data_IF_440990808041
#
_entry.id   IF_440990808041
#
_cell.length_a   1.000
_cell.length_b   1.000
_cell.length_c   1.000
_cell.angle_alpha   90.00
_cell.angle_beta   90.00
_cell.angle_gamma   90.00
#
_symmetry.space_group_name_H-M   'P 1'
#
loop_
_entity.id
_entity.type
_entity.pdbx_description
1 polymer ?
#
# COMPACT_ATOMS: atom_id res chain seq x y z
N UNK A 1 -60.87 4.75 -13.28
CA UNK A 1 -59.87 3.89 -13.14
C UNK A 1 -59.11 3.55 -14.22
N UNK A 2 -58.06 3.84 -15.46
CA UNK A 2 -57.51 4.03 -16.03
C UNK A 2 -56.40 3.37 -16.01
N UNK A 3 -56.09 1.89 -16.43
CA UNK A 3 -55.47 0.91 -16.96
C UNK A 3 -54.33 1.29 -17.53
N UNK A 4 -53.11 1.89 -17.35
CA UNK A 4 -51.74 1.97 -17.77
C UNK A 4 -50.73 0.53 -18.35
N UNK A 5 -51.30 0.41 -19.33
CA UNK A 5 -50.14 -0.90 -20.18
C UNK A 5 -48.43 -0.52 -19.99
N UNK A 6 -47.69 -1.39 -19.56
CA UNK A 6 -46.15 -1.02 -19.67
C UNK A 6 -46.03 -2.16 -20.98
N UNK A 7 -44.63 -1.48 -21.51
CA UNK A 7 -44.67 -2.53 -22.79
C UNK A 7 -43.15 -2.42 -22.19
N UNK A 8 -42.86 -3.62 -22.56
CA UNK A 8 -41.24 -4.08 -21.97
C UNK A 8 -40.82 -4.22 -23.42
N UNK A 9 -39.70 -3.56 -23.47
CA UNK A 9 -38.33 -3.82 -24.42
C UNK A 9 -37.60 -4.99 -24.28
N UNK A 10 -37.19 -6.26 -24.09
CA UNK A 10 -36.27 -7.41 -24.20
C UNK A 10 -35.14 -6.78 -24.93
N UNK A 11 -34.27 -6.31 -24.98
CA UNK A 11 -32.88 -6.92 -25.68
C UNK A 11 -32.24 -8.22 -25.41
N UNK A 12 -32.37 -8.90 -26.66
CA UNK A 12 -31.54 -10.07 -26.84
C UNK A 12 -29.69 -9.33 -26.70
N UNK A 13 -29.19 -10.13 -26.11
CA UNK A 13 -27.73 -9.50 -26.46
C UNK A 13 -27.11 -10.84 -26.40
N UNK A 14 -26.58 -10.87 -27.78
CA UNK A 14 -26.31 -12.34 -29.00
C UNK A 14 -24.86 -12.05 -28.74
N UNK A 15 -24.55 -13.18 -27.88
CA UNK A 15 -23.15 -12.82 -27.17
C UNK A 15 -22.40 -13.64 -27.99
N UNK A 16 -21.48 -13.12 -28.84
CA UNK A 16 -20.19 -13.60 -29.93
C UNK A 16 -19.00 -14.47 -29.26
N UNK A 17 -19.14 -15.58 -29.08
CA UNK A 17 -18.05 -16.41 -28.68
C UNK A 17 -16.91 -15.53 -29.64
N UNK A 18 -15.84 -15.28 -29.56
CA UNK A 18 -14.60 -14.41 -29.86
C UNK A 18 -13.55 -16.25 -29.26
N UNK A 19 -13.12 -16.73 -30.20
CA UNK A 19 -12.36 -18.39 -29.96
C UNK A 19 -10.87 -17.79 -30.45
N UNK A 20 -10.38 -16.65 -29.11
CA UNK A 20 -8.92 -15.93 -29.52
C UNK A 20 -7.74 -17.55 -29.28
N UNK A 21 -7.36 -17.76 -30.07
CA UNK A 21 -6.28 -19.16 -30.10
C UNK A 21 -4.68 -18.23 -29.18
N UNK A 22 -4.47 -17.72 -28.44
CA UNK A 22 -3.71 -16.82 -28.02
C UNK A 22 -2.25 -17.09 -27.58
N UNK A 23 -1.17 -17.14 -28.54
CA UNK A 23 -0.06 -17.60 -28.51
C UNK A 23 0.25 -16.47 -27.50
N UNK A 24 0.88 -17.19 -26.14
CA UNK A 24 1.69 -16.54 -25.01
C UNK A 24 1.48 -15.03 -24.63
N UNK A 25 -0.01 -14.28 -24.62
CA UNK A 25 0.12 -12.81 -24.46
C UNK A 25 0.15 -12.55 -22.37
N UNK A 26 1.04 -12.23 -21.76
CA UNK A 26 1.03 -11.67 -20.75
C UNK A 26 -0.73 -11.72 -20.36
N UNK A 27 -1.64 -12.41 -19.76
CA UNK A 27 -2.91 -11.77 -19.54
C UNK A 27 -2.55 -11.27 -18.02
N UNK A 28 -3.16 -9.49 -17.65
CA UNK A 28 -3.20 -9.57 -16.41
C UNK A 28 -3.76 -10.33 -15.71
N UNK A 29 -3.42 -10.35 -14.44
CA UNK A 29 -4.33 -11.22 -13.33
C UNK A 29 -5.11 -9.94 -12.92
N UNK A 30 -6.24 -9.66 -13.30
CA UNK A 30 -7.06 -9.12 -12.69
C UNK A 30 -8.01 -9.75 -11.34
N UNK A 31 -7.80 -8.98 -10.53
CA UNK A 31 -8.37 -9.34 -8.91
C UNK A 31 -9.60 -9.19 -9.45
N UNK A 32 -10.59 -10.18 -8.52
CA UNK A 32 -12.24 -10.01 -9.08
C UNK A 32 -12.66 -8.48 -7.99
N UNK A 33 -13.19 -7.27 -8.67
CA UNK A 33 -13.96 -6.36 -7.29
C UNK A 33 -13.49 -5.64 -7.07
N UNK A 34 -14.27 -4.73 -6.94
CA UNK A 34 -13.82 -3.44 -6.62
C UNK A 34 -14.65 -3.32 -4.85
N UNK A 35 -12.96 -2.90 -4.25
CA UNK A 35 -13.19 -2.70 -2.84
C UNK A 35 -14.12 -1.25 -2.33
N UNK A 36 -14.52 -1.00 -1.50
CA UNK A 36 -15.05 0.02 -0.97
C UNK A 36 -15.00 0.14 0.18
N UNK A 37 -14.12 1.59 0.32
CA UNK A 37 -14.36 2.29 1.68
C UNK A 37 -15.38 3.14 2.21
N UNK A 38 -15.86 3.49 3.38
CA UNK A 38 -16.70 4.68 3.36
C UNK A 38 -16.35 5.17 5.13
N UNK A 39 -15.99 6.67 5.22
CA UNK A 39 -16.17 7.30 6.40
C UNK A 39 -17.28 7.33 6.58
N UNK A 40 -18.00 7.46 7.61
CA UNK A 40 -19.64 7.62 8.12
C UNK A 40 -19.51 8.80 8.85
N UNK A 41 -20.66 9.31 9.01
CA UNK A 41 -20.66 10.60 10.41
C UNK A 41 -20.61 10.22 11.75
N UNK A 42 -21.02 8.60 11.52
CA UNK A 42 -20.17 8.11 13.19
C UNK A 42 -19.09 7.89 13.55
N UNK A 43 -18.04 8.09 12.60
CA UNK A 43 -16.93 7.59 12.35
C UNK A 43 -16.29 8.98 12.73
N UNK A 44 -16.44 10.03 12.27
CA UNK A 44 -16.18 11.41 12.52
C UNK A 44 -16.81 11.70 14.07
N UNK A 45 -17.72 11.81 14.60
CA UNK A 45 -18.05 11.91 15.68
C UNK A 45 -17.64 11.32 16.76
N UNK A 46 -17.04 9.81 16.39
CA UNK A 46 -15.93 9.38 17.40
C UNK A 46 -14.59 10.25 17.55
N UNK A 47 -14.39 10.39 16.25
CA UNK A 47 -12.58 11.13 15.99
C UNK A 47 -12.86 12.48 16.63
N UNK A 48 -14.08 12.69 17.05
CA UNK A 48 -14.31 14.58 17.42
C UNK A 48 -14.44 14.19 19.53
N UNK A 49 -14.95 13.09 19.69
CA UNK A 49 -15.08 12.85 20.91
C UNK A 49 -13.75 12.41 21.24
N UNK A 50 -12.65 11.57 20.85
CA UNK A 50 -11.25 11.20 21.02
C UNK A 50 -10.32 12.37 21.14
N UNK A 51 -10.95 13.67 20.50
CA UNK A 51 -10.31 14.93 20.61
C UNK A 51 -8.77 14.66 19.41
N UNK A 52 -9.09 13.31 18.59
CA UNK A 52 -8.24 13.29 17.72
C UNK A 52 -8.83 14.63 16.28
N UNK A 53 -10.27 14.92 16.27
CA UNK A 53 -10.31 15.83 15.52
C UNK A 53 -9.99 17.60 15.88
N UNK A 54 -9.49 17.73 16.70
CA UNK A 54 -8.72 18.70 17.04
C UNK A 54 -7.15 19.03 17.30
N UNK A 55 -7.16 17.93 17.22
CA UNK A 55 -5.00 18.05 17.03
C UNK A 55 -4.35 18.11 15.77
N UNK A 56 -5.31 17.79 14.36
CA UNK A 56 -5.02 17.85 13.53
C UNK A 56 -5.95 18.16 12.46
N UNK A 57 -6.03 19.75 11.29
CA UNK A 57 -7.66 19.76 11.09
C UNK A 57 -7.26 19.46 9.38
N UNK A 58 -5.67 18.18 8.94
CA UNK A 58 -6.27 17.43 7.76
C UNK A 58 -6.14 15.96 8.12
N UNK A 59 -6.79 15.49 9.60
CA UNK A 59 -6.91 14.14 9.50
C UNK A 59 -8.40 13.45 9.66
N UNK A 60 -9.21 14.41 10.17
CA UNK A 60 -10.42 13.58 10.01
C UNK A 60 -10.83 12.26 10.62
N UNK A 61 -11.86 11.67 10.45
CA UNK A 61 -12.10 10.10 10.27
C UNK A 61 -11.71 9.38 9.54
N UNK A 62 -10.99 8.52 9.56
CA UNK A 62 -10.31 7.49 8.75
C UNK A 62 -10.84 6.13 8.29
N UNK A 63 -10.49 5.46 7.55
CA UNK A 63 -11.25 3.40 7.42
C UNK A 63 -10.20 3.24 6.36
N UNK A 64 -9.36 2.20 6.68
CA UNK A 64 -8.47 1.44 6.15
C UNK A 64 -8.97 -0.05 5.40
N UNK A 65 -8.00 -0.37 4.23
CA UNK A 65 -8.45 -1.86 3.71
C UNK A 65 -7.46 -2.21 3.27
N UNK A 66 -7.01 -3.56 3.80
CA UNK A 66 -5.60 -3.93 3.70
C UNK A 66 -6.32 -5.22 2.57
N UNK A 67 -5.37 -5.03 1.38
CA UNK A 67 -5.48 -6.52 0.37
C UNK A 67 -4.27 -6.41 0.04
N UNK A 68 -4.37 -8.08 0.41
CA UNK A 68 -3.07 -9.27 0.09
C UNK A 68 -3.39 -9.83 -1.00
N UNK A 69 -1.98 -9.71 -1.56
CA UNK A 69 -2.12 -10.09 -3.10
C UNK A 69 -1.39 -11.82 -3.21
N UNK A 70 -2.13 -12.41 -4.15
CA UNK A 70 -2.23 -13.73 -3.92
C UNK A 70 -0.73 -14.52 -4.88
N UNK A 71 0.26 -14.99 -4.39
CA UNK A 71 1.24 -15.66 -4.72
C UNK A 71 1.28 -17.16 -4.66
N UNK A 72 1.73 -18.05 -5.34
CA UNK A 72 2.01 -19.36 -4.77
C UNK A 72 3.30 -19.96 -4.10
N UNK A 73 2.89 -20.47 -3.26
CA UNK A 73 4.24 -20.38 -2.23
C UNK A 73 5.22 -20.98 -2.77
N UNK A 74 6.65 -20.38 -3.16
CA UNK A 74 7.84 -20.85 -3.33
C UNK A 74 8.38 -23.04 -2.97
N UNK A 75 9.15 -23.15 -3.69
CA UNK A 75 9.06 -24.38 -4.13
C UNK A 75 10.72 -24.91 -2.92
N UNK A 76 10.68 -25.80 -2.67
CA UNK A 76 11.82 -26.21 -1.70
C UNK A 76 13.29 -25.49 -2.74
N UNK A 77 13.27 -25.51 -3.69
CA UNK A 77 14.11 -25.49 -4.63
C UNK A 77 14.64 -23.70 -4.70
N UNK A 78 13.49 -23.46 -5.24
CA UNK A 78 13.62 -21.79 -5.12
C UNK A 78 13.49 -21.40 -3.85
N UNK A 79 13.28 -21.70 -2.90
CA UNK A 79 13.07 -21.29 -1.68
C UNK A 79 14.92 -21.34 -1.06
N UNK A 80 15.71 -22.13 -1.41
CA UNK A 80 16.89 -22.73 -1.17
C UNK A 80 17.97 -21.65 -1.95
N UNK A 81 17.39 -21.16 -3.32
CA UNK A 81 18.28 -20.46 -3.98
C UNK A 81 18.54 -18.60 -3.20
N UNK A 82 17.12 -18.33 -2.92
CA UNK A 82 16.93 -17.25 -2.51
C UNK A 82 17.37 -16.75 -1.04
N UNK A 83 17.42 -18.09 -0.20
CA UNK A 83 17.73 -18.36 1.26
C UNK A 83 19.19 -19.14 1.73
N UNK A 84 20.62 -18.58 1.19
CA UNK A 84 21.59 -19.58 1.25
C UNK A 84 21.53 -19.72 2.88
N UNK A 85 22.53 -20.72 3.08
CA UNK A 85 22.50 -21.05 4.63
C UNK A 85 23.52 -20.02 5.19
N UNK A 86 22.42 -19.55 6.17
CA UNK A 86 23.53 -18.29 6.91
C UNK A 86 23.01 -17.13 6.57
N UNK A 87 23.02 -16.62 5.52
CA UNK A 87 22.35 -15.13 4.96
C UNK A 87 21.54 -14.17 6.33
N UNK A 88 21.66 -13.53 6.28
CA UNK A 88 20.98 -12.48 7.52
C UNK A 88 19.71 -12.18 6.51
N UNK A 89 18.71 -11.23 7.40
CA UNK A 89 17.19 -11.01 6.53
C UNK A 89 17.53 -9.88 5.26
N UNK A 90 18.91 -9.16 5.61
CA UNK A 90 18.93 -8.24 4.37
C UNK A 90 19.92 -8.95 3.63
N UNK A 91 20.52 -9.95 3.67
CA UNK A 91 20.71 -10.96 2.46
C UNK A 91 20.50 -11.66 1.60
N UNK A 92 18.90 -11.90 2.12
CA UNK A 92 17.96 -12.62 1.61
C UNK A 92 16.83 -12.34 0.33
N UNK A 93 17.30 -12.89 -0.74
CA UNK A 93 16.29 -12.39 -2.16
C UNK A 93 14.64 -12.64 -1.74
N UNK A 94 14.25 -11.74 -1.99
CA UNK A 94 12.85 -11.99 -2.09
C UNK A 94 12.38 -12.79 -3.01
N UNK A 95 11.23 -13.52 -2.31
CA UNK A 95 10.33 -14.26 -3.56
C UNK A 95 9.53 -13.66 -4.26
N UNK A 96 8.67 -12.83 -3.76
CA UNK A 96 8.32 -11.35 -4.23
C UNK A 96 8.71 -10.50 -4.80
N UNK A 97 9.82 -10.22 -6.20
CA UNK A 97 10.72 -9.48 -6.62
C UNK A 97 9.53 -8.13 -7.19
N UNK A 98 10.18 -6.80 -6.94
CA UNK A 98 9.38 -5.48 -7.41
C UNK A 98 9.78 -5.26 -8.75
N UNK A 99 10.63 -6.00 -9.60
CA UNK A 99 10.79 -5.70 -10.75
C UNK A 99 9.71 -6.83 -11.43
N UNK A 100 9.29 -7.88 -11.21
CA UNK A 100 8.33 -8.47 -11.42
C UNK A 100 6.72 -8.52 -11.10
N UNK A 101 6.49 -7.74 -10.51
CA UNK A 101 5.06 -6.62 -10.29
C UNK A 101 5.07 -6.11 -11.27
N UNK A 102 4.17 -5.46 -12.17
CA UNK A 102 3.30 -4.36 -12.96
C UNK A 102 1.85 -4.24 -11.79
N UNK A 103 1.75 -2.84 -10.79
CA UNK A 103 0.29 -3.04 -10.15
C UNK A 103 -0.13 -1.43 -10.71
N UNK A 104 -1.36 -1.44 -10.69
CA UNK A 104 -1.92 -0.13 -10.59
C UNK A 104 -3.30 -0.03 -9.83
N UNK A 105 -3.00 0.85 -9.46
CA UNK A 105 -4.71 1.23 -8.20
C UNK A 105 -5.71 2.34 -8.90
N UNK A 106 -6.39 2.05 -9.95
CA UNK A 106 -7.78 3.26 -10.19
C UNK A 106 -8.05 3.23 -8.76
N UNK A 107 -8.55 4.23 -8.65
CA UNK A 107 -9.49 4.91 -7.34
C UNK A 107 -10.80 5.76 -7.69
N UNK A 108 -11.99 6.03 -7.25
CA UNK A 108 -12.80 7.00 -7.71
C UNK A 108 -13.48 7.49 -5.79
N UNK A 109 -13.04 8.63 -5.33
CA UNK A 109 -13.43 9.10 -4.15
C UNK A 109 -14.57 10.20 -4.42
N UNK A 110 -16.11 9.94 -3.64
CA UNK A 110 -16.85 10.53 -3.60
C UNK A 110 -17.63 10.94 -2.04
N UNK A 111 -18.06 12.79 -2.18
CA UNK A 111 -18.24 13.39 -1.39
C UNK A 111 -19.86 12.75 -1.03
N UNK A 112 -20.26 11.90 0.03
CA UNK A 112 -21.21 11.37 0.30
C UNK A 112 -22.37 12.57 0.99
N UNK A 113 -22.17 13.94 1.86
CA UNK A 113 -22.40 14.79 1.92
C UNK A 113 -23.25 16.07 1.66
N UNK A 114 -24.03 16.83 1.83
CA UNK A 114 -24.51 18.05 1.51
C UNK A 114 -23.77 19.26 1.58
N UNK A 115 -21.93 18.80 2.01
CA UNK A 115 -20.99 20.15 2.65
C UNK A 115 -19.84 19.86 1.44
N UNK A 116 -19.30 20.58 1.05
CA UNK A 116 -17.58 20.54 0.89
C UNK A 116 -17.17 19.64 2.23
N UNK A 117 -16.38 18.87 1.77
CA UNK A 117 -15.00 18.91 2.41
C UNK A 117 -14.00 18.61 2.24
N UNK A 118 -13.00 18.04 2.62
CA UNK A 118 -11.71 17.86 3.10
C UNK A 118 -11.19 16.45 2.94
N UNK A 119 -10.86 15.63 2.13
CA UNK A 119 -10.67 14.20 2.56
C UNK A 119 -8.84 13.84 1.70
N UNK A 120 -8.38 12.83 1.30
CA UNK A 120 -7.20 12.22 1.34
C UNK A 120 -7.34 11.08 1.38
N UNK A 121 -6.21 10.44 0.28
CA UNK A 121 -6.33 8.71 0.09
C UNK A 121 -4.87 8.77 -0.27
N UNK A 122 -4.65 7.24 0.78
CA UNK A 122 -2.75 6.89 0.66
C UNK A 122 -2.78 5.80 0.22
N UNK A 123 -1.51 5.21 -0.63
CA UNK A 123 -1.75 3.74 -0.25
C UNK A 123 -0.10 3.27 0.22
N UNK A 124 -0.45 2.55 1.05
CA UNK A 124 0.64 1.86 2.04
C UNK A 124 0.43 0.78 1.40
N UNK A 125 1.80 -0.57 2.30
CA UNK A 125 1.54 -1.76 2.20
C UNK A 125 2.74 -2.32 3.20
N UNK A 126 2.76 -3.53 2.67
CA UNK A 126 4.02 -4.51 3.30
C UNK A 126 4.94 -5.24 1.84
N UNK A 127 5.90 -5.19 2.53
CA UNK A 127 6.47 -6.41 1.38
C UNK A 127 6.82 -7.49 1.82
N UNK A 128 7.51 -9.18 1.71
CA UNK A 128 7.47 -10.30 2.26
C UNK A 128 7.82 -10.16 3.70
N UNK A 129 8.45 -9.31 4.44
CA UNK A 129 9.72 -8.83 5.42
C UNK A 129 8.67 -8.03 6.42
N UNK A 130 8.83 -6.67 5.76
CA UNK A 130 8.07 -5.61 6.59
C UNK A 130 6.72 -5.25 6.18
N UNK A 131 5.77 -5.00 7.56
CA UNK A 131 4.65 -3.95 7.09
C UNK A 131 4.43 -3.03 7.52
N UNK A 132 4.41 -1.57 7.28
CA UNK A 132 4.56 -0.21 6.64
C UNK A 132 2.90 0.19 6.87
N UNK A 133 2.64 0.40 8.13
CA UNK A 133 1.57 1.10 8.61
C UNK A 133 1.78 2.37 9.46
N UNK A 134 1.52 3.59 8.84
CA UNK A 134 2.76 4.96 9.74
C UNK A 134 1.35 5.69 9.96
N UNK A 135 -0.43 5.25 10.03
CA UNK A 135 -1.53 5.43 10.60
C UNK A 135 -1.23 5.03 11.86
N UNK A 136 -1.33 3.59 11.63
CA UNK A 136 -1.38 2.63 13.18
C UNK A 136 0.01 3.01 14.37
N UNK A 137 0.74 3.37 13.89
CA UNK A 137 1.95 3.20 14.83
C UNK A 137 2.29 4.94 15.15
N UNK A 138 1.72 6.07 14.21
CA UNK A 138 1.93 6.98 14.87
C UNK A 138 0.93 8.15 14.33
N UNK A 139 -0.62 7.37 14.46
CA UNK A 139 -1.53 8.28 14.23
C UNK A 139 -1.64 9.35 13.23
N UNK A 140 -2.58 9.18 12.24
CA UNK A 140 -2.63 10.14 10.63
C UNK A 140 -2.87 11.69 11.37
N UNK A 141 -2.44 11.72 12.93
CA UNK A 141 -2.09 13.12 13.17
C UNK A 141 -0.43 13.38 13.00
N UNK A 142 0.38 12.79 13.57
CA UNK A 142 1.09 12.73 14.22
C UNK A 142 1.08 12.32 16.13
N UNK A 143 1.52 11.52 16.68
CA UNK A 143 1.42 11.00 17.79
C UNK A 143 0.91 12.02 19.35
N UNK A 144 0.89 11.37 20.43
CA UNK A 144 0.03 12.12 21.09
C UNK A 144 0.48 13.97 21.57
N UNK A 145 2.00 13.90 21.15
CA UNK A 145 2.67 14.95 21.61
C UNK A 145 3.08 15.72 20.64
N UNK A 146 2.99 17.45 20.83
CA UNK A 146 3.17 18.10 20.16
C UNK A 146 4.67 17.72 19.32
N UNK A 147 5.19 17.35 19.53
CA UNK A 147 7.08 16.86 18.71
C UNK A 147 6.90 15.68 17.95
N UNK A 148 5.73 15.08 18.26
CA UNK A 148 5.93 13.88 17.00
C UNK A 148 6.66 14.35 15.83
N UNK A 149 7.18 13.85 15.05
CA UNK A 149 7.21 13.65 13.62
C UNK A 149 6.49 12.66 13.08
N UNK A 150 5.76 13.38 12.21
CA UNK A 150 4.41 12.40 11.05
C UNK A 150 5.60 12.47 9.97
N UNK A 151 5.75 10.65 10.24
CA UNK A 151 6.33 9.81 8.99
C UNK A 151 5.06 10.30 7.48
N UNK A 152 5.59 10.49 6.35
CA UNK A 152 4.91 10.01 5.54
C UNK A 152 4.32 9.33 5.11
N UNK A 153 3.01 8.68 4.15
CA UNK A 153 2.64 7.64 4.01
C UNK A 153 3.94 7.24 2.50
N UNK A 154 4.11 5.73 2.47
CA UNK A 154 4.29 5.93 0.70
C UNK A 154 4.28 6.44 -0.43
N UNK A 155 2.74 6.75 -0.72
CA UNK A 155 2.33 7.13 -1.70
C UNK A 155 1.01 7.98 -1.48
N UNK A 156 0.41 9.10 -1.71
CA UNK A 156 -0.48 10.18 -1.75
C UNK A 156 -0.36 11.54 -0.58
N UNK A 157 -1.44 11.53 0.54
CA UNK A 157 -1.36 12.47 1.36
C UNK A 157 -1.80 13.49 1.16
N UNK A 158 -1.88 13.89 -0.25
CA UNK A 158 -2.36 15.54 -0.27
C UNK A 158 -3.93 15.71 -0.31
N UNK A 159 -4.04 16.90 0.28
CA UNK A 159 -5.67 16.83 0.77
C UNK A 159 -6.43 17.53 -0.44
N UNK A 160 -7.43 17.25 -0.86
CA UNK A 160 -8.71 16.88 -1.74
C UNK A 160 -9.69 17.76 -1.24
N UNK A 161 -9.79 18.87 -1.32
CA UNK A 161 -11.09 19.77 -1.36
C UNK A 161 -12.19 18.99 -2.33
N UNK A 162 -13.28 18.82 -1.83
CA UNK A 162 -14.82 18.36 -2.94
C UNK A 162 -15.70 19.24 -2.53
N UNK A 163 -16.33 19.83 -3.80
CA UNK A 163 -18.10 20.27 -3.28
C UNK A 163 -19.08 18.86 -2.73
N UNK A 164 -20.28 19.45 -2.33
CA UNK A 164 -21.07 18.49 -2.06
C UNK A 164 -21.53 17.48 -3.54
N UNK A 165 -21.25 16.06 -3.26
CA UNK A 165 -21.58 15.11 -4.38
C UNK A 165 -20.38 14.81 -5.46
N UNK A 166 -19.55 15.85 -5.18
CA UNK A 166 -18.37 15.89 -6.14
C UNK A 166 -17.90 14.40 -5.69
N UNK A 167 -17.56 13.57 -7.34
CA UNK A 167 -16.29 12.28 -7.43
C UNK A 167 -15.16 13.37 -8.29
N UNK A 168 -14.31 12.43 -7.58
CA UNK A 168 -12.80 12.62 -7.85
C UNK A 168 -12.38 10.98 -8.32
N UNK A 169 -11.57 10.95 -9.41
CA UNK A 169 -10.88 9.69 -10.11
C UNK A 169 -9.59 9.64 -9.85
N UNK A 170 -8.57 8.84 -9.62
CA UNK A 170 -7.49 9.10 -9.53
C UNK A 170 -6.62 7.44 -9.75
N UNK A 171 -5.59 7.28 -9.72
CA UNK A 171 -4.88 6.13 -10.13
C UNK A 171 -3.09 6.24 -9.09
N UNK A 172 -3.22 5.14 -8.34
CA UNK A 172 -1.63 5.13 -8.34
C UNK A 172 -1.00 4.50 -9.30
N UNK A 173 0.03 4.73 -10.12
CA UNK A 173 0.34 3.77 -11.34
C UNK A 173 1.86 3.10 -10.91
N UNK A 174 2.02 2.22 -11.99
CA UNK A 174 2.98 1.41 -11.68
C UNK A 174 4.31 1.52 -11.11
N UNK A 175 4.70 3.15 -11.73
CA UNK A 175 6.17 3.51 -11.23
C UNK A 175 5.90 4.11 -9.93
N UNK A 176 4.53 4.50 -9.63
CA UNK A 176 4.67 5.00 -7.95
C UNK A 176 4.69 3.72 -7.12
N UNK A 177 4.31 2.69 -7.37
CA UNK A 177 4.33 1.79 -6.50
C UNK A 177 5.80 0.63 -6.86
N UNK A 178 6.74 0.54 -7.60
CA UNK A 178 7.50 0.44 -7.72
C UNK A 178 8.50 1.77 -6.72
N UNK A 179 8.52 2.76 -6.93
CA UNK A 179 9.14 3.93 -5.72
C UNK A 179 8.56 3.15 -4.51
N UNK A 180 7.42 3.54 -4.68
CA UNK A 180 6.84 2.74 -2.83
C UNK A 180 7.56 1.41 -2.04
N UNK A 181 7.82 0.83 -3.05
CA UNK A 181 8.46 -0.37 -2.78
C UNK A 181 9.59 -0.14 -2.40
N UNK A 182 10.36 0.73 -3.69
CA UNK A 182 12.10 0.24 -3.28
C UNK A 182 12.08 1.17 -1.87
N UNK A 183 11.32 2.43 -1.57
CA UNK A 183 11.48 3.17 -0.55
C UNK A 183 11.23 2.39 0.73
N UNK A 184 10.60 1.43 1.12
CA UNK A 184 10.12 0.37 1.96
C UNK A 184 11.30 -0.45 2.31
N UNK A 185 11.99 -1.00 1.45
CA UNK A 185 12.62 -1.99 1.39
C UNK A 185 13.88 -1.14 1.80
N UNK A 186 14.28 0.10 1.03
CA UNK A 186 15.12 1.26 1.76
C UNK A 186 15.41 1.14 2.93
N UNK A 187 13.80 1.78 3.30
CA UNK A 187 14.06 2.17 5.15
C UNK A 187 13.95 0.54 6.14
N UNK A 188 13.85 0.16 5.52
CA UNK A 188 13.52 -1.80 6.34
C UNK A 188 14.79 -2.40 6.10
N UNK A 189 14.59 -3.07 5.11
CA UNK A 189 15.91 -3.97 4.92
C UNK A 189 17.43 -3.13 5.06
N UNK A 190 17.75 -1.62 4.59
CA UNK A 190 18.77 -1.75 4.53
C UNK A 190 18.69 0.04 5.18
N UNK A 191 18.03 -0.38 6.21
CA UNK A 191 17.95 1.05 7.30
C UNK A 191 18.16 2.42 6.89
N UNK A 192 17.77 2.58 5.78
CA UNK A 192 17.81 3.96 5.53
C UNK A 192 17.11 5.15 6.31
N UNK A 193 17.65 6.36 6.17
CA UNK A 193 16.73 7.51 6.96
C UNK A 193 15.59 7.58 6.14
N UNK A 194 14.12 7.36 7.13
CA UNK A 194 12.83 7.60 6.47
C UNK A 194 12.32 8.89 5.96
N UNK A 195 12.72 9.43 6.90
CA UNK A 195 12.44 10.79 5.85
C UNK A 195 13.09 11.54 4.69
N UNK A 196 14.80 10.96 5.22
CA UNK A 196 15.25 11.48 3.74
C UNK A 196 14.75 10.50 2.92
N UNK A 197 14.52 9.35 2.77
CA UNK A 197 13.92 8.45 1.49
C UNK A 197 12.24 8.78 1.33
N UNK A 198 11.54 8.80 2.17
CA UNK A 198 10.14 8.97 1.78
C UNK A 198 9.72 10.42 1.48
N UNK A 199 10.91 11.38 1.76
CA UNK A 199 10.31 12.82 1.55
C UNK A 199 11.08 13.17 -0.20
N UNK A 200 11.95 12.14 -0.51
CA UNK A 200 12.26 12.51 -2.01
C UNK A 200 11.92 11.30 -3.41
N UNK A 201 11.95 11.21 -4.34
CA UNK A 201 11.94 10.21 -5.23
C UNK A 201 13.29 9.93 -5.54
N UNK A 202 13.63 8.70 -5.68
CA UNK A 202 14.85 8.17 -5.79
C UNK A 202 15.49 8.45 -7.11
N UNK A 203 14.62 7.98 -8.08
CA UNK A 203 14.81 8.64 -9.67
C UNK A 203 15.20 9.77 -9.46
N UNK A 204 14.29 10.42 -9.08
CA UNK A 204 14.44 12.47 -9.37
C UNK A 204 16.13 12.76 -8.50
N UNK A 205 15.61 12.01 -7.20
CA UNK A 205 16.56 12.38 -6.37
C UNK A 205 17.00 11.47 -5.23
N UNK A 206 17.98 10.61 -5.45
CA UNK A 206 18.40 9.33 -5.00
C UNK A 206 18.79 9.87 -3.07
N UNK A 207 18.44 10.79 -2.69
CA UNK A 207 18.42 11.26 -1.46
C UNK A 207 18.14 10.30 -0.02
N UNK A 208 19.21 9.84 0.30
CA UNK A 208 18.87 8.70 1.37
C UNK A 208 19.19 7.29 1.38
N UNK A 209 19.13 6.76 -0.16
CA UNK A 209 19.22 5.40 -0.42
C UNK A 209 21.02 5.06 -0.39
N UNK A 210 21.93 6.15 -0.35
CA UNK A 210 23.02 5.20 -0.44
C UNK A 210 23.68 3.96 0.54
N UNK A 211 22.50 3.54 1.30
CA UNK A 211 23.01 2.54 2.27
C UNK A 211 21.84 0.90 0.96
N UNK A 212 21.30 1.34 0.04
CA UNK A 212 20.79 0.59 -1.15
C UNK A 212 21.85 -0.31 -1.91
N UNK A 213 22.46 -1.14 -1.72
CA UNK A 213 23.70 -1.84 -2.56
C UNK A 213 22.56 -1.92 -4.10
N UNK A 214 23.75 -1.61 -5.07
CA UNK A 214 23.42 -0.78 -6.93
C UNK A 214 22.85 -2.08 -7.51
N UNK A 215 23.01 -3.62 -6.67
CA UNK A 215 23.10 -4.65 -7.26
C UNK A 215 22.22 -5.41 -6.02
N UNK A 216 21.28 -5.05 -5.19
CA UNK A 216 19.87 -5.41 -4.58
C UNK A 216 19.17 -5.68 -5.24
N UNK A 217 18.59 -6.81 -4.96
CA UNK A 217 17.04 -7.38 -5.50
C UNK A 217 16.15 -6.64 -4.40
N UNK A 218 15.34 -6.18 -5.00
CA UNK A 218 14.18 -5.33 -3.82
C UNK A 218 12.70 -6.14 -3.98
N UNK A 219 12.63 -6.35 -2.41
CA UNK A 219 11.13 -6.93 -2.15
C UNK A 219 10.25 -6.13 -3.09
N UNK A 220 9.01 -6.66 -3.80
CA UNK A 220 8.01 -6.36 -4.35
C UNK A 220 6.52 -6.44 -3.31
N UNK A 221 5.83 -5.63 -3.20
CA UNK A 221 4.56 -5.44 -2.22
C UNK A 221 3.91 -7.11 -2.65
N UNK A 222 3.37 -7.15 -1.38
CA UNK A 222 2.80 -8.19 -0.88
C UNK A 222 1.49 -8.34 -0.26
N UNK A 223 0.72 -6.81 0.43
CA UNK A 223 -0.36 -6.48 0.82
C UNK A 223 -0.10 -5.19 0.50
N UNK A 224 -1.51 -4.39 -0.10
CA UNK A 224 -1.77 -2.55 -0.54
C UNK A 224 -2.92 -2.90 0.63
N UNK A 225 -2.15 -2.01 1.56
CA UNK A 225 -3.22 -0.80 2.63
C UNK A 225 -3.75 0.69 1.60
N UNK A 226 -4.76 0.73 1.60
CA UNK A 226 -5.51 2.08 0.87
C UNK A 226 -6.29 2.78 2.04
N UNK A 227 -5.96 3.73 2.63
CA UNK A 227 -6.72 5.04 3.75
C UNK A 227 -7.11 5.77 2.82
N UNK A 228 -8.71 6.38 3.23
CA UNK A 228 -9.29 7.04 3.40
C UNK A 228 -9.77 7.72 4.57
N UNK A 229 -8.89 8.58 4.50
CA UNK A 229 -9.86 10.20 5.48
C UNK A 229 -10.79 10.93 4.83
N UNK A 230 -11.53 11.29 5.97
CA UNK A 230 -12.45 12.52 5.55
C UNK A 230 -12.71 13.35 6.45
N UNK A 231 -13.16 15.01 6.10
CA UNK A 231 -13.90 15.69 7.33
C UNK A 231 -15.58 15.42 6.91
N UNK A 232 -15.91 14.67 6.52
CA UNK A 232 -17.26 14.45 6.20
C UNK A 232 -17.79 13.18 5.73
N UNK A 233 -18.96 12.98 5.15
CA UNK A 233 -19.05 11.28 5.08
C UNK A 233 -18.64 11.10 3.69
N UNK A 234 -17.76 10.72 3.17
CA UNK A 234 -17.29 9.80 1.97
C UNK A 234 -17.20 8.40 1.61
N UNK A 235 -17.15 8.17 0.44
CA UNK A 235 -16.44 6.75 -0.02
C UNK A 235 -15.56 6.55 -0.79
N UNK A 236 -14.59 5.49 -0.87
CA UNK A 236 -13.40 5.73 -1.73
C UNK A 236 -13.95 3.96 -2.49
N UNK A 237 -13.96 4.18 -3.75
CA UNK A 237 -14.41 2.71 -4.80
C UNK A 237 -12.52 2.18 -5.12
N UNK A 238 -12.27 1.55 -5.14
CA UNK A 238 -10.53 1.19 -5.93
C UNK A 238 -10.49 -0.55 -6.25
N UNK A 239 -9.70 -0.68 -7.44
CA UNK A 239 -9.48 -1.75 -8.01
C UNK A 239 -7.80 -2.01 -7.82
N UNK A 240 -7.74 -3.38 -7.59
CA UNK A 240 -6.16 -3.67 -7.83
C UNK A 240 -6.32 -4.39 -9.28
N UNK A 241 -5.01 -3.98 -10.01
CA UNK A 241 -5.05 -4.36 -11.06
C UNK A 241 -3.23 -4.86 -11.38
N UNK A 242 -3.17 -6.09 -11.43
CA UNK A 242 -1.61 -6.92 -11.25
C UNK A 242 -1.30 -7.42 -12.53
N UNK A 243 -0.21 -7.00 -13.14
CA UNK A 243 0.28 -7.76 -13.87
C UNK A 243 1.47 -8.38 -13.66
N UNK A 244 2.11 -10.05 -13.72
CA UNK A 244 3.35 -10.54 -13.48
C UNK A 244 3.66 -11.20 -14.44
N UNK A 245 5.42 -11.72 -14.29
CA UNK A 245 6.28 -11.57 -15.58
C UNK A 245 6.72 -13.60 -15.07
N UNK A 246 6.26 -13.65 -14.61
CA UNK A 246 7.55 -15.05 -13.92
C UNK A 246 7.05 -16.39 -13.44
N UNK A 247 5.18 -16.57 -13.73
CA UNK A 247 3.92 -17.15 -12.93
C UNK A 247 4.49 -17.45 -11.66
N UNK A 248 4.45 -16.38 -10.72
CA UNK A 248 3.81 -16.96 -9.56
C UNK A 248 3.13 -16.07 -8.88
N UNK A 249 2.06 -15.73 -9.24
CA UNK A 249 1.12 -15.39 -9.19
C UNK A 249 0.27 -16.90 -8.79
N UNK A 250 -0.35 -16.98 -7.69
CA UNK A 250 -1.36 -17.99 -7.27
C UNK A 250 -2.50 -18.49 -7.98
N UNK A 251 -2.71 -19.77 -8.86
CA UNK A 251 -3.81 -20.35 -9.43
C UNK A 251 -4.27 -21.57 -9.18
N UNK A 252 -5.27 -21.31 -8.09
CA UNK A 252 -6.03 -22.95 -7.60
C UNK A 252 -6.35 -24.25 -8.41
N UNK A 253 -6.13 -23.79 -9.90
CA UNK A 253 -5.66 -25.24 -10.56
C UNK A 253 -4.71 -25.79 -10.90
N UNK A 254 -3.31 -24.63 -10.39
CA UNK A 254 -2.39 -25.19 -10.53
C UNK A 254 -1.05 -25.72 -9.72
N UNK A 255 -1.45 -24.53 -8.55
CA UNK A 255 -1.07 -24.27 -7.35
C UNK A 255 -1.21 -25.05 -6.24
N UNK A 256 -0.69 -25.67 -5.20
CA UNK A 256 -1.31 -26.64 -3.91
C UNK A 256 -1.17 -25.40 -3.45
N UNK A 257 -0.61 -24.66 -2.76
CA UNK A 257 -0.29 -23.48 -1.38
C UNK A 257 -0.32 -21.96 -2.23
N UNK A 258 -0.76 -21.08 -0.79
CA UNK A 258 -0.68 -19.80 -1.33
C UNK A 258 0.79 -19.73 -0.68
N UNK A 259 1.31 -18.67 -1.04
CA UNK A 259 2.31 -17.81 -0.29
C UNK A 259 2.03 -17.34 1.08
N UNK A 260 2.14 -17.59 1.84
CA UNK A 260 1.54 -17.01 3.26
C UNK A 260 3.01 -15.86 3.86
N UNK A 261 2.84 -14.90 4.13
CA UNK A 261 3.80 -13.93 4.23
C UNK A 261 3.41 -13.27 5.89
N UNK A 262 4.13 -13.48 6.89
CA UNK A 262 4.38 -12.83 7.75
C UNK A 262 5.29 -11.13 8.22
N UNK A 263 4.76 -10.52 7.43
CA UNK A 263 5.77 -9.29 7.18
C UNK A 263 5.75 -8.72 9.04
N UNK A 264 6.68 -8.53 9.55
CA UNK A 264 7.00 -7.91 10.92
C UNK A 264 6.54 -6.45 10.45
N UNK A 265 6.02 -6.08 11.71
CA UNK A 265 5.51 -4.66 11.35
C UNK A 265 6.73 -3.37 12.23
N UNK A 266 6.62 -3.08 10.92
CA UNK A 266 7.71 -1.26 10.82
C UNK A 266 7.87 -0.61 11.96
N UNK A 267 8.39 -0.53 12.79
CA UNK A 267 8.39 0.71 14.25
C UNK A 267 9.25 1.43 13.61
N UNK A 268 9.35 2.69 13.70
CA UNK A 268 9.78 3.75 12.95
C UNK A 268 10.60 3.88 14.29
N UNK A 269 12.15 3.79 14.45
CA UNK A 269 12.85 4.62 15.89
C UNK A 269 12.09 5.87 16.11
N UNK A 270 12.24 6.18 17.16
CA UNK A 270 11.90 7.49 17.91
C UNK A 270 12.43 8.72 17.40
N UNK A 271 11.88 9.63 17.15
CA UNK A 271 12.41 10.88 16.52
C UNK A 271 13.78 11.31 17.93
N UNK A 272 13.51 11.12 18.44
CA UNK A 272 14.70 11.18 19.22
C UNK A 272 16.08 10.54 19.07
N UNK A 273 15.87 8.94 18.97
CA UNK A 273 16.75 8.04 18.64
C UNK A 273 17.17 8.42 16.85
N UNK A 274 16.38 9.30 15.78
CA UNK A 274 16.62 9.87 14.62
C UNK A 274 17.40 10.90 14.46
N UNK A 275 17.45 11.64 15.83
CA UNK A 275 18.14 12.93 15.40
C UNK A 275 19.25 12.63 16.32
N UNK A 276 19.89 11.90 17.23
CA UNK A 276 21.14 11.35 18.18
C UNK A 276 21.91 10.86 17.08
N UNK A 277 21.38 9.97 15.95
CA UNK A 277 22.56 9.75 14.91
C UNK A 277 22.92 10.78 14.46
N UNK A 278 22.23 12.21 13.83
CA UNK A 278 22.96 12.85 12.93
C UNK A 278 24.26 13.82 13.02
N UNK A 279 24.95 13.41 13.99
CA UNK A 279 25.90 14.13 14.16
C UNK A 279 27.50 13.74 14.16
N UNK A 280 28.06 12.71 14.29
CA UNK A 280 29.39 12.25 14.13
C UNK A 280 29.18 10.88 13.80
N UNK A 281 29.50 10.58 12.19
CA UNK A 281 29.99 9.25 11.93
C UNK A 281 29.14 7.49 12.66
N UNK A 282 28.93 7.39 11.23
CA UNK A 282 28.55 5.61 11.26
C UNK A 282 28.81 4.70 12.23
N UNK A 283 27.88 4.89 13.41
CA UNK A 283 27.59 4.39 14.22
C UNK A 283 26.45 4.14 14.08
N UNK A 284 25.91 2.43 12.77
CA UNK A 284 25.42 2.05 12.66
C UNK A 284 24.09 1.86 14.04
N UNK A 285 23.03 2.78 14.29
CA UNK A 285 22.38 2.24 15.06
C UNK A 285 21.16 1.41 14.93
N UNK A 286 21.60 -0.06 15.21
CA UNK A 286 20.60 -0.91 15.66
C UNK A 286 19.58 -1.43 14.54
N UNK A 287 19.76 -1.84 13.22
CA UNK A 287 19.21 -3.01 12.72
C UNK A 287 20.45 -4.22 13.82
N UNK A 288 20.03 -4.39 14.82
CA UNK A 288 20.29 -5.08 15.90
C UNK A 288 19.93 -6.58 14.92
N UNK A 289 20.85 -7.47 14.77
CA UNK A 289 21.06 -8.64 14.27
C UNK A 289 19.83 -9.59 15.16
N UNK A 290 18.64 -9.64 15.55
CA UNK A 290 17.31 -10.04 16.33
C UNK A 290 17.78 -11.54 16.62
N UNK A 291 18.73 -11.42 17.72
CA UNK A 291 19.12 -12.27 18.74
C UNK A 291 18.28 -13.41 18.53
N UNK A 292 18.43 -14.34 17.76
CA UNK A 292 17.99 -16.04 18.52
C UNK A 292 18.46 -16.36 20.04
N UNK A 293 17.19 -16.33 20.40
CA UNK A 293 17.11 -16.88 21.98
C UNK A 293 16.51 -18.34 21.73
N UNK A 294 17.72 -19.30 22.03
CA UNK A 294 17.27 -20.72 21.81
C UNK A 294 17.54 -20.53 23.40
#
# INVERSE_FOLDING_TARGET
MHTHVTTGCSLLATGLACTIVGTGCNNPAYYPGATRLVVRAADIAAAAEDGAANANPTVGAYVQGEYWLDFRNPTDAELAALRPPGSTPMEQDPWVRRDELTISVPWTLTNDSDQPLRAWVTLDGATEFYDYNPIAGFGAAGGEEDEEVQFPSLLGFTPIMLEPHEVREGEFREDDLREAMYDLDAVTRFCAGPLAVLNHRHEADPIGTDAVPSDAVLAGAVMLRLTLGASAPASLEYAVRLRESEGIIFDSARDARRYETMPELYVLPSAAAAMAGGSTGADMAVCDDGGSSG
#
